data_IF_412282895014
#
_entry.id   IF_412282895014
#
_cell.length_a   1.000
_cell.length_b   1.000
_cell.length_c   1.000
_cell.angle_alpha   90.00
_cell.angle_beta   90.00
_cell.angle_gamma   90.00
#
_symmetry.space_group_name_H-M   'P 1'
#
loop_
_entity.id
_entity.type
_entity.pdbx_description
1 polymer ?
#
# COMPACT_ATOMS: atom_id res chain seq x y z
N UNK A 1 -9.36 -47.18 -43.66
CA UNK A 1 -9.12 -47.49 -42.47
C UNK A 1 -7.79 -46.67 -42.61
N UNK A 2 -7.98 -45.54 -42.19
CA UNK A 2 -6.88 -44.49 -41.75
C UNK A 2 -6.85 -43.92 -40.02
N UNK A 3 -6.08 -44.45 -39.37
CA UNK A 3 -5.75 -44.19 -37.62
C UNK A 3 -5.62 -42.91 -37.92
N UNK A 4 -6.65 -42.76 -36.48
CA UNK A 4 -6.53 -41.41 -35.84
C UNK A 4 -5.00 -40.83 -35.65
N UNK A 5 -4.43 -40.10 -35.97
CA UNK A 5 -2.91 -39.40 -35.72
C UNK A 5 -3.47 -38.69 -34.00
N UNK A 6 -2.92 -39.34 -33.01
CA UNK A 6 -2.73 -38.72 -31.67
C UNK A 6 -1.79 -37.37 -31.62
N UNK A 7 -2.95 -36.89 -31.93
CA UNK A 7 -2.62 -35.09 -31.55
C UNK A 7 -1.93 -34.91 -30.30
N UNK A 8 -0.96 -35.46 -29.59
CA UNK A 8 -0.73 -35.17 -28.41
C UNK A 8 -0.17 -33.94 -28.50
N UNK A 9 -0.47 -32.91 -27.77
CA UNK A 9 -0.03 -31.25 -27.47
C UNK A 9 1.32 -31.42 -27.29
N UNK A 10 2.66 -31.17 -28.14
CA UNK A 10 4.05 -31.16 -28.16
C UNK A 10 4.28 -30.24 -26.86
N UNK A 11 4.88 -31.14 -25.05
CA UNK A 11 4.76 -30.71 -23.89
C UNK A 11 6.42 -29.33 -25.07
N UNK A 12 5.82 -28.02 -24.09
CA UNK A 12 6.77 -26.70 -24.54
C UNK A 12 8.17 -26.88 -23.80
N UNK A 13 9.21 -26.71 -24.95
CA UNK A 13 10.98 -26.85 -24.39
C UNK A 13 11.01 -25.81 -23.36
N UNK A 14 11.19 -26.51 -22.29
CA UNK A 14 11.66 -25.56 -21.17
C UNK A 14 12.42 -24.65 -21.41
N UNK A 15 12.84 -23.47 -21.35
CA UNK A 15 13.95 -22.58 -21.32
C UNK A 15 14.72 -23.05 -20.53
N UNK A 16 16.77 -22.80 -20.68
CA UNK A 16 17.65 -23.20 -19.86
C UNK A 16 17.67 -22.87 -18.75
N UNK A 17 17.34 -21.21 -18.60
CA UNK A 17 16.71 -20.65 -17.31
C UNK A 17 16.05 -21.69 -16.30
N UNK A 18 15.16 -21.95 -17.07
CA UNK A 18 13.26 -22.91 -15.69
C UNK A 18 14.01 -23.73 -15.77
N UNK A 19 15.26 -24.76 -16.50
CA UNK A 19 16.09 -25.82 -16.20
C UNK A 19 16.91 -25.65 -15.10
N UNK A 20 17.52 -24.60 -14.73
CA UNK A 20 18.75 -24.18 -14.16
C UNK A 20 17.72 -23.94 -12.74
N UNK A 21 16.38 -23.03 -12.69
CA UNK A 21 16.03 -22.82 -11.49
C UNK A 21 15.30 -24.19 -10.84
N UNK A 22 14.80 -24.91 -11.60
CA UNK A 22 14.09 -26.10 -11.18
C UNK A 22 15.14 -27.13 -10.31
N UNK A 23 16.35 -26.93 -10.37
CA UNK A 23 17.60 -27.48 -9.88
C UNK A 23 17.72 -27.30 -8.42
N UNK A 24 17.26 -25.99 -8.09
CA UNK A 24 17.38 -25.40 -6.78
C UNK A 24 16.25 -25.57 -5.55
N UNK A 25 16.88 -25.66 -4.62
CA UNK A 25 16.19 -26.09 -3.34
C UNK A 25 14.65 -25.48 -3.43
N UNK A 26 13.81 -25.91 -3.12
CA UNK A 26 11.84 -25.83 -3.90
C UNK A 26 11.60 -24.66 -2.94
N UNK A 27 11.97 -24.81 -1.56
CA UNK A 27 11.99 -23.33 -0.66
C UNK A 27 12.76 -22.19 -1.04
N UNK A 28 14.14 -22.57 -1.84
CA UNK A 28 15.02 -21.38 -2.69
C UNK A 28 14.57 -20.77 -3.67
N UNK A 29 13.38 -21.38 -4.31
CA UNK A 29 12.58 -20.90 -5.41
C UNK A 29 11.71 -20.34 -5.03
N UNK A 30 10.88 -20.98 -3.82
CA UNK A 30 9.76 -19.75 -3.53
C UNK A 30 10.01 -18.33 -3.00
N UNK A 31 11.19 -18.48 -2.31
CA UNK A 31 12.10 -16.77 -1.76
C UNK A 31 12.16 -16.14 -3.29
N UNK A 32 12.69 -17.01 -4.33
CA UNK A 32 13.23 -16.15 -5.20
C UNK A 32 12.20 -15.60 -5.84
N UNK A 33 11.16 -16.29 -6.23
CA UNK A 33 9.77 -15.79 -6.71
C UNK A 33 9.04 -15.07 -6.07
N UNK A 34 9.10 -14.54 -4.52
CA UNK A 34 9.04 -13.73 -3.71
C UNK A 34 9.83 -12.50 -3.67
N UNK A 35 10.72 -12.38 -3.95
CA UNK A 35 12.19 -11.28 -3.63
C UNK A 35 12.03 -10.21 -4.63
N UNK A 36 10.81 -10.61 -5.64
CA UNK A 36 10.63 -8.82 -6.35
C UNK A 36 9.98 -8.23 -6.07
N UNK A 37 8.56 -8.87 -4.61
CA UNK A 37 7.96 -7.39 -4.10
C UNK A 37 8.87 -6.87 -3.56
N UNK A 38 10.08 -6.82 -2.27
CA UNK A 38 10.72 -5.69 -1.63
C UNK A 38 11.53 -5.05 -2.65
N UNK A 39 11.92 -5.74 -3.37
CA UNK A 39 12.35 -4.86 -4.49
C UNK A 39 11.66 -4.06 -5.29
N UNK A 40 10.61 -4.58 -5.98
CA UNK A 40 10.08 -3.24 -6.41
C UNK A 40 9.37 -2.24 -5.31
N UNK A 41 8.96 -2.62 -3.80
CA UNK A 41 8.68 -1.67 -2.76
C UNK A 41 9.66 -0.91 -2.65
N UNK A 42 10.79 -0.95 -2.39
CA UNK A 42 12.26 0.32 -2.44
C UNK A 42 12.12 1.18 -3.85
N UNK A 43 12.24 0.67 -4.79
CA UNK A 43 12.08 1.31 -6.52
C UNK A 43 11.12 2.02 -6.76
N UNK A 44 9.79 1.52 -6.02
CA UNK A 44 8.70 2.59 -5.98
C UNK A 44 8.46 3.79 -5.11
N UNK A 45 9.44 3.19 -3.72
CA UNK A 45 9.50 4.40 -2.64
C UNK A 45 9.98 5.19 -2.97
N UNK A 46 12.07 5.03 -3.42
CA UNK A 46 12.48 5.95 -4.03
C UNK A 46 11.58 6.93 -5.08
N UNK A 47 10.87 6.30 -6.44
CA UNK A 47 10.77 6.95 -7.14
C UNK A 47 9.22 7.77 -7.29
N UNK A 48 8.65 7.52 -6.38
CA UNK A 48 7.49 8.37 -5.55
C UNK A 48 7.50 9.34 -4.72
N UNK A 49 8.27 8.60 -3.50
CA UNK A 49 8.47 9.36 -2.43
C UNK A 49 9.85 10.08 -2.32
N UNK A 50 10.81 9.64 -2.92
CA UNK A 50 12.06 10.71 -2.64
C UNK A 50 11.95 11.61 -3.59
N UNK A 51 11.44 11.22 -5.12
CA UNK A 51 11.43 12.09 -5.61
C UNK A 51 10.66 13.12 -6.16
N UNK A 52 9.12 13.08 -5.18
CA UNK A 52 8.14 13.81 -5.10
C UNK A 52 8.75 14.89 -3.75
N UNK A 53 9.44 14.15 -2.96
CA UNK A 53 9.60 14.84 -1.47
C UNK A 53 10.94 15.22 -0.94
N UNK A 54 12.17 15.17 -1.43
CA UNK A 54 13.41 15.66 -1.81
C UNK A 54 13.78 16.87 -2.04
N UNK A 55 12.81 17.79 -2.86
CA UNK A 55 13.14 18.89 -3.55
C UNK A 55 11.75 19.96 -3.81
N UNK A 56 10.65 19.76 -3.17
CA UNK A 56 9.44 20.68 -3.83
C UNK A 56 9.96 21.86 -3.71
N UNK A 57 9.92 22.37 -5.25
CA UNK A 57 10.00 23.33 -5.56
C UNK A 57 8.72 24.28 -5.50
N UNK A 58 8.09 25.37 -4.93
CA UNK A 58 6.89 26.46 -4.99
C UNK A 58 6.97 26.64 -6.62
N UNK A 59 5.65 26.55 -7.17
CA UNK A 59 5.57 27.06 -8.35
C UNK A 59 3.93 27.64 -8.43
N UNK A 60 3.60 28.88 -9.16
CA UNK A 60 2.70 29.46 -9.42
C UNK A 60 1.85 29.33 -7.87
N UNK A 61 2.22 29.59 -7.34
CA UNK A 61 1.30 29.21 -5.33
C UNK A 61 0.25 30.64 -5.32
N UNK A 62 -1.12 30.48 -5.48
CA UNK A 62 -1.74 31.64 -5.87
C UNK A 62 -1.84 32.55 -4.61
N UNK A 63 -1.77 34.09 -4.33
CA UNK A 63 -1.50 34.41 -3.30
C UNK A 63 -2.45 35.67 -3.46
N UNK A 64 -3.71 35.57 -2.69
CA UNK A 64 -4.94 36.80 -3.17
C UNK A 64 -4.44 37.66 -2.48
N UNK A 65 -5.18 39.09 -3.39
CA UNK A 65 -4.71 40.21 -2.78
C UNK A 65 -6.11 41.19 -2.73
N UNK A 66 -6.66 42.12 -1.67
CA UNK A 66 -7.45 42.69 -2.01
C UNK A 66 -7.32 44.05 -2.75
N UNK A 67 -7.92 44.36 -3.48
CA UNK A 67 -7.78 45.43 -4.20
C UNK A 67 -7.01 45.21 -5.49
N UNK A 68 -6.25 46.28 -5.94
CA UNK A 68 -5.36 46.09 -7.53
C UNK A 68 -3.75 44.93 -7.09
N UNK A 69 -3.78 44.08 -7.76
CA UNK A 69 -2.82 43.64 -8.23
C UNK A 69 -1.43 43.73 -8.58
N UNK A 70 -1.52 44.63 -9.51
CA UNK A 70 -0.69 44.99 -10.53
C UNK A 70 0.93 45.60 -9.97
N UNK A 71 0.45 46.44 -9.14
CA UNK A 71 1.61 47.02 -8.17
C UNK A 71 2.21 45.52 -7.23
N UNK A 72 1.41 45.08 -6.72
CA UNK A 72 2.27 43.77 -6.47
C UNK A 72 3.23 42.95 -6.97
N UNK A 73 2.38 42.63 -8.43
CA UNK A 73 3.06 41.29 -9.12
C UNK A 73 3.74 41.85 -9.87
N UNK A 74 4.48 43.28 -9.80
CA UNK A 74 5.78 43.81 -10.19
C UNK A 74 6.60 43.96 -8.87
N UNK A 75 6.20 43.72 -8.07
CA UNK A 75 7.23 43.79 -6.68
C UNK A 75 7.26 42.01 -6.36
N UNK A 76 6.87 41.39 -6.41
CA UNK A 76 6.73 39.72 -6.09
C UNK A 76 7.66 39.35 -7.53
N UNK A 77 7.41 39.96 -8.83
CA UNK A 77 7.92 39.06 -9.67
C UNK A 77 9.46 39.98 -9.81
N UNK A 78 10.24 40.65 -9.18
CA UNK A 78 11.63 41.06 -8.69
C UNK A 78 11.97 40.66 -7.69
N UNK A 79 11.27 39.71 -6.58
CA UNK A 79 11.63 39.26 -5.52
C UNK A 79 11.41 37.55 -5.60
N UNK A 80 10.38 36.95 -6.12
CA UNK A 80 10.55 35.53 -6.61
C UNK A 80 9.74 34.98 -7.79
N UNK A 81 10.30 35.40 -8.76
CA UNK A 81 9.63 35.24 -10.18
C UNK A 81 9.79 33.65 -10.38
N UNK A 82 8.46 33.72 -10.96
CA UNK A 82 7.62 32.31 -11.29
C UNK A 82 7.55 31.36 -9.74
N UNK A 83 7.19 32.05 -8.97
CA UNK A 83 7.19 31.30 -7.44
C UNK A 83 5.76 31.63 -7.44
N UNK A 84 5.14 32.28 -7.06
CA UNK A 84 3.95 33.13 -6.15
C UNK A 84 2.78 33.61 -8.25
N UNK A 85 1.47 33.04 -7.70
CA UNK A 85 0.74 33.85 -8.64
C UNK A 85 -0.12 34.66 -8.22
N UNK A 86 -0.78 36.26 -8.55
CA UNK A 86 -1.46 36.91 -7.74
C UNK A 86 -2.60 37.04 -8.27
N UNK A 87 -3.66 36.73 -7.39
CA UNK A 87 -4.85 36.98 -7.76
C UNK A 87 -6.05 38.46 -7.00
N UNK A 88 -6.35 38.96 -7.57
CA UNK A 88 -7.19 40.32 -7.18
C UNK A 88 -8.66 39.62 -6.39
N UNK A 89 -8.92 40.17 -5.63
CA UNK A 89 -10.32 40.09 -4.78
C UNK A 89 -10.73 41.45 -4.52
N UNK A 90 -11.78 41.63 -4.70
CA UNK A 90 -12.68 42.74 -4.72
C UNK A 90 -12.92 43.28 -2.64
N UNK A 91 -13.29 42.20 -2.31
CA UNK A 91 -13.52 42.20 -0.59
C UNK A 91 -12.42 41.50 -0.19
N UNK A 92 -12.27 41.67 1.14
CA UNK A 92 -11.16 41.23 2.26
C UNK A 92 -12.34 39.71 2.28
N UNK A 93 -13.61 39.75 2.57
CA UNK A 93 -14.25 38.60 3.03
C UNK A 93 -14.25 37.49 2.04
N UNK A 94 -14.24 37.96 0.74
CA UNK A 94 -13.91 36.80 -0.44
C UNK A 94 -12.33 36.39 -0.48
N UNK A 95 -11.74 37.48 0.16
CA UNK A 95 -10.33 36.56 0.13
C UNK A 95 -9.85 35.64 1.35
N UNK A 96 -10.51 36.39 2.27
CA UNK A 96 -10.60 35.21 3.16
C UNK A 96 -11.22 33.99 2.85
N UNK A 97 -12.25 33.65 2.37
CA UNK A 97 -12.95 32.68 1.91
C UNK A 97 -12.24 32.03 1.05
N UNK A 98 -11.47 32.40 -0.01
CA UNK A 98 -10.33 32.04 -0.71
C UNK A 98 -9.27 31.09 -0.02
N UNK A 99 -9.01 31.82 1.08
CA UNK A 99 -8.01 31.08 1.79
C UNK A 99 -8.49 29.90 2.85
N UNK A 100 -9.66 29.48 3.17
CA UNK A 100 -10.17 29.20 4.38
C UNK A 100 -10.57 27.79 3.18
N UNK A 101 -11.12 27.83 1.92
CA UNK A 101 -11.37 27.26 0.98
C UNK A 101 -10.46 25.97 -0.10
N UNK A 102 -9.09 26.66 0.01
CA UNK A 102 -8.01 26.70 -0.14
C UNK A 102 -7.66 26.94 -1.75
N UNK A 103 -8.35 27.75 -1.82
CA UNK A 103 -8.17 28.11 -3.33
C UNK A 103 -6.71 29.19 -3.54
N UNK A 104 -6.80 30.30 -2.61
CA UNK A 104 -5.18 30.60 -2.59
C UNK A 104 -4.13 30.30 -1.05
N UNK A 105 -3.35 30.16 -1.38
CA UNK A 105 -2.45 29.64 -0.09
C UNK A 105 -2.73 31.12 0.84
N UNK A 106 -2.59 31.79 0.52
CA UNK A 106 -2.46 32.94 1.62
C UNK A 106 -3.17 34.66 0.87
N UNK A 107 -3.53 35.64 1.85
CA UNK A 107 -4.52 36.44 0.88
C UNK A 107 -3.69 37.70 2.10
N UNK A 108 -3.72 38.98 0.89
CA UNK A 108 -2.82 39.52 1.99
C UNK A 108 -4.30 41.06 1.15
N UNK A 109 -4.50 42.05 2.71
CA UNK A 109 -5.07 43.11 2.63
C UNK A 109 -3.63 44.25 2.57
N UNK A 110 -3.32 44.93 1.68
CA UNK A 110 -2.59 46.22 1.43
C UNK A 110 -3.17 47.25 2.31
N UNK A 111 -4.66 47.78 2.44
CA UNK A 111 -5.02 48.67 3.44
C UNK A 111 -5.07 48.56 5.34
N UNK A 112 -5.33 46.86 5.18
CA UNK A 112 -4.95 46.83 6.80
C UNK A 112 -3.79 46.35 7.21
N UNK A 113 -2.96 46.32 6.11
CA UNK A 113 -1.41 45.67 6.26
C UNK A 113 -1.42 44.23 6.97
N UNK A 114 -2.42 43.29 6.57
CA UNK A 114 -2.15 42.32 7.04
C UNK A 114 -2.56 41.23 6.26
N UNK A 115 -1.28 40.12 6.80
CA UNK A 115 -2.04 38.58 5.75
C UNK A 115 -2.70 37.46 6.22
N UNK A 116 -3.44 37.24 5.97
CA UNK A 116 -4.34 36.28 6.60
C UNK A 116 -3.37 34.93 5.40
N UNK A 117 -3.71 34.05 6.27
CA UNK A 117 -3.70 32.04 6.53
C UNK A 117 -4.42 31.32 7.30
N UNK A 118 -4.75 29.85 6.89
CA UNK A 118 -5.17 29.17 7.48
C UNK A 118 -4.25 27.87 7.37
N UNK A 119 -3.79 28.06 8.99
CA UNK A 119 -2.57 26.94 9.42
C UNK A 119 -3.27 25.38 9.29
N UNK A 120 -4.25 25.03 9.57
CA UNK A 120 -5.41 24.28 9.35
C UNK A 120 -5.63 23.71 7.90
N UNK A 121 -5.52 24.85 6.97
CA UNK A 121 -5.50 23.61 5.60
C UNK A 121 -4.49 23.49 5.03
N UNK A 122 -3.30 24.25 5.46
CA UNK A 122 -1.75 22.98 4.52
C UNK A 122 -0.85 24.06 5.47
N UNK A 123 -0.89 23.69 6.58
CA UNK A 123 0.80 24.13 7.95
C UNK A 123 2.00 24.47 7.20
N UNK A 124 2.61 23.78 6.30
CA UNK A 124 3.85 24.03 5.35
C UNK A 124 3.63 25.39 4.70
N UNK A 125 2.62 25.47 4.00
CA UNK A 125 2.25 26.77 3.16
C UNK A 125 2.18 28.01 3.42
N UNK A 126 1.15 27.95 4.87
CA UNK A 126 1.15 28.70 6.12
C UNK A 126 2.24 29.30 7.18
N UNK A 127 3.31 28.53 6.55
CA UNK A 127 4.45 29.10 7.11
C UNK A 127 5.29 29.95 6.26
N UNK A 128 5.38 29.17 5.33
CA UNK A 128 6.61 29.36 3.83
C UNK A 128 6.43 30.94 3.25
N UNK A 129 5.03 30.40 3.39
CA UNK A 129 4.52 32.03 1.86
C UNK A 129 4.85 32.98 2.79
N UNK A 130 4.36 33.35 3.21
CA UNK A 130 4.34 35.16 4.64
C UNK A 130 5.48 35.41 4.75
N UNK A 131 6.95 33.94 4.37
CA UNK A 131 8.29 34.50 4.65
C UNK A 131 8.51 35.22 3.44
N UNK A 132 8.43 34.19 2.22
CA UNK A 132 8.22 34.83 0.83
C UNK A 132 7.69 36.12 0.45
N UNK A 133 6.41 36.47 0.76
CA UNK A 133 5.93 37.77 0.50
C UNK A 133 5.97 38.53 1.01
N UNK A 134 6.42 38.65 2.14
CA UNK A 134 6.95 39.71 3.32
C UNK A 134 8.43 40.94 2.65
N UNK A 135 9.32 40.39 2.43
CA UNK A 135 10.73 40.89 1.96
C UNK A 135 9.84 42.15 0.74
N UNK A 136 8.57 41.51 -0.44
CA UNK A 136 7.96 42.18 -1.44
C UNK A 136 6.87 43.24 -1.17
N UNK A 137 6.52 43.12 0.48
CA UNK A 137 5.84 43.89 0.74
C UNK A 137 5.98 45.08 1.53
N UNK A 138 7.29 45.07 2.18
CA UNK A 138 8.46 46.16 2.66
C UNK A 138 8.66 46.79 1.66
N UNK A 139 8.97 46.18 0.35
CA UNK A 139 9.84 46.91 -0.61
C UNK A 139 8.86 47.93 -1.26
N UNK A 140 7.35 47.76 -0.80
CA UNK A 140 6.64 48.91 -0.68
C UNK A 140 5.84 49.72 0.22
N UNK A 141 6.43 49.62 1.56
CA UNK A 141 6.20 50.46 2.51
C UNK A 141 5.34 49.50 3.69
N UNK A 142 5.05 48.63 3.75
CA UNK A 142 4.11 47.73 3.84
C UNK A 142 4.70 47.03 5.21
N UNK A 143 4.61 46.83 6.23
CA UNK A 143 4.75 46.21 7.59
C UNK A 143 3.83 45.12 7.76
N UNK A 144 3.54 44.00 7.59
CA UNK A 144 2.33 42.96 7.32
C UNK A 144 2.69 42.68 8.81
N UNK A 145 1.11 42.89 9.35
CA UNK A 145 0.79 41.67 10.51
C UNK A 145 0.67 40.13 10.18
N UNK A 146 0.79 39.02 10.71
CA UNK A 146 -0.20 38.03 10.14
C UNK A 146 -1.30 37.38 11.44
N UNK A 147 -2.48 36.70 10.83
CA UNK A 147 -3.39 36.57 11.11
C UNK A 147 -3.88 35.18 10.54
N UNK A 148 -4.04 34.28 11.48
CA UNK A 148 -4.62 32.93 10.92
C UNK A 148 -6.10 32.52 11.17
N UNK A 149 -7.01 32.54 10.10
CA UNK A 149 -8.11 32.10 9.99
C UNK A 149 -8.45 31.06 10.34
N UNK A 150 -7.63 29.98 10.75
CA UNK A 150 -7.89 28.52 11.04
C UNK A 150 -6.78 27.98 11.50
N UNK A 151 -6.50 28.37 13.16
CA UNK A 151 -5.20 27.94 13.91
C UNK A 151 -5.48 26.47 14.01
N UNK A 152 -4.72 25.60 14.17
CA UNK A 152 -4.58 24.24 13.97
C UNK A 152 -5.07 24.15 16.01
N UNK A 153 -5.86 22.87 16.14
CA UNK A 153 -5.77 22.35 17.58
C UNK A 153 -4.41 22.26 18.68
N UNK A 154 -4.33 22.37 19.67
CA UNK A 154 -3.32 21.68 20.44
C UNK A 154 -2.85 20.36 20.19
N UNK A 155 -3.39 19.19 19.65
CA UNK A 155 -3.09 18.17 20.16
C UNK A 155 -2.51 18.04 18.58
N UNK A 156 -2.43 18.87 17.17
CA UNK A 156 -1.89 18.71 16.31
C UNK A 156 -1.62 19.48 15.20
N UNK A 157 -0.47 20.13 15.69
CA UNK A 157 0.19 21.14 15.85
C UNK A 157 1.23 21.80 14.43
N UNK A 158 1.13 20.38 13.64
CA UNK A 158 1.55 20.20 12.29
C UNK A 158 0.52 19.91 11.02
N UNK A 159 -0.89 19.94 11.70
CA UNK A 159 -2.30 19.60 10.68
C UNK A 159 -1.55 18.13 9.86
N UNK A 160 -1.00 16.99 10.82
CA UNK A 160 -0.62 15.77 10.09
C UNK A 160 -1.68 14.85 10.62
N UNK A 161 -2.48 14.61 11.19
CA UNK A 161 -3.47 13.83 11.87
C UNK A 161 -4.20 13.52 10.52
N UNK A 162 -4.64 14.43 9.45
CA UNK A 162 -5.74 14.28 8.43
C UNK A 162 -4.49 13.53 7.50
N UNK A 163 -3.70 13.90 7.27
CA UNK A 163 -2.70 12.65 6.09
C UNK A 163 -2.68 11.11 6.79
N UNK A 164 -2.54 10.76 8.40
CA UNK A 164 -2.50 9.87 8.70
C UNK A 164 -3.49 8.58 8.65
N UNK A 165 -4.50 9.69 8.88
CA UNK A 165 -5.65 8.82 8.79
C UNK A 165 -6.24 8.38 7.13
N UNK A 166 -6.13 9.22 5.84
CA UNK A 166 -5.99 9.40 5.43
C UNK A 166 -4.92 8.04 4.15
N UNK A 167 -3.61 7.91 4.85
CA UNK A 167 -2.33 7.00 4.72
C UNK A 167 -3.51 5.27 5.29
N UNK A 168 -3.87 5.65 6.65
CA UNK A 168 -4.36 4.22 7.25
C UNK A 168 -5.75 3.96 6.35
N UNK A 169 -6.54 4.47 5.97
CA UNK A 169 -7.62 3.66 5.42
C UNK A 169 -7.49 3.79 3.68
N UNK A 170 -6.49 4.41 2.91
CA UNK A 170 -5.69 3.94 2.16
C UNK A 170 -5.57 2.23 2.21
N UNK A 171 -4.78 2.10 2.65
CA UNK A 171 -4.06 0.99 3.25
C UNK A 171 -4.67 -0.09 3.89
N UNK A 172 -5.85 -0.02 4.43
CA UNK A 172 -7.00 -0.64 5.00
C UNK A 172 -8.03 -1.25 4.16
N UNK A 173 -8.15 -0.27 3.10
CA UNK A 173 -9.12 -0.33 1.54
C UNK A 173 -8.60 -1.42 0.52
N UNK A 174 -7.23 -1.28 0.35
CA UNK A 174 -6.53 -1.90 -0.48
C UNK A 174 -6.00 -3.34 -0.10
N UNK A 175 -5.34 -3.54 1.26
CA UNK A 175 -5.29 -4.53 1.70
C UNK A 175 -6.34 -5.58 1.67
N UNK A 176 -7.72 -5.30 2.35
CA UNK A 176 -8.78 -6.39 2.07
C UNK A 176 -8.76 -6.93 1.05
N UNK A 177 -8.86 -5.86 -0.10
CA UNK A 177 -9.01 -6.38 -1.23
C UNK A 177 -8.33 -7.38 -2.21
N UNK A 178 -6.82 -6.66 -1.77
CA UNK A 178 -5.75 -7.65 -2.17
C UNK A 178 -6.07 -8.60 -1.38
N UNK A 179 -6.08 -9.31 -0.50
CA UNK A 179 -6.41 -10.54 0.58
C UNK A 179 -7.91 -11.24 -0.57
N UNK A 180 -8.59 -10.84 -1.12
CA UNK A 180 -9.42 -11.19 -1.67
C UNK A 180 -9.48 -11.56 -2.86
N UNK A 181 -8.15 -10.83 -3.62
CA UNK A 181 -7.70 -10.86 -4.87
C UNK A 181 -6.50 -12.18 -5.12
N UNK A 182 -6.22 -12.47 -3.62
CA UNK A 182 -4.89 -13.16 -3.52
C UNK A 182 -5.87 -14.95 -3.57
N UNK A 183 -6.59 -14.77 -2.45
CA UNK A 183 -7.22 -15.93 -1.89
C UNK A 183 -8.40 -16.13 -2.06
N UNK A 184 -9.07 -15.14 -2.28
CA UNK A 184 -11.16 -15.07 -2.46
C UNK A 184 -11.11 -16.09 -4.17
N UNK A 185 -10.28 -16.52 -4.82
CA UNK A 185 -10.60 -16.78 -6.36
C UNK A 185 -11.97 -17.77 -5.95
N UNK A 186 -12.14 -19.18 -5.36
CA UNK A 186 -13.47 -19.53 -5.26
C UNK A 186 -14.47 -18.68 -4.46
N UNK A 187 -14.29 -17.68 -4.18
CA UNK A 187 -15.53 -16.91 -3.55
C UNK A 187 -16.39 -16.21 -4.10
N UNK A 188 -17.64 -16.12 -3.98
CA UNK A 188 -18.53 -15.87 -5.08
C UNK A 188 -18.61 -14.32 -4.98
N UNK A 189 -19.30 -13.43 -5.92
CA UNK A 189 -18.96 -12.12 -6.01
C UNK A 189 -19.97 -11.35 -4.73
N UNK A 190 -21.16 -11.93 -4.42
CA UNK A 190 -21.62 -11.76 -3.34
C UNK A 190 -21.08 -11.58 -1.54
N UNK A 191 -20.04 -12.95 -1.39
CA UNK A 191 -19.12 -12.76 -0.40
C UNK A 191 -17.93 -12.64 -0.60
N UNK A 192 -17.29 -11.65 -1.93
CA UNK A 192 -16.13 -10.72 -1.35
C UNK A 192 -16.70 -9.06 -1.32
N UNK A 193 -17.93 -8.52 -1.99
CA UNK A 193 -18.43 -7.29 -1.25
C UNK A 193 -18.74 -7.71 -0.02
N UNK A 194 -19.42 -8.58 0.91
CA UNK A 194 -19.30 -8.29 2.26
C UNK A 194 -18.51 -8.56 3.16
N UNK A 195 -17.48 -8.89 2.09
CA UNK A 195 -16.11 -9.05 2.96
C UNK A 195 -15.66 -7.71 2.69
N UNK A 196 -15.76 -6.58 1.85
CA UNK A 196 -15.14 -5.26 1.87
C UNK A 196 -16.02 -4.61 2.33
N UNK A 197 -17.22 -4.86 2.80
CA UNK A 197 -18.26 -4.10 3.02
C UNK A 197 -18.33 -3.72 4.70
N UNK A 198 -18.06 -5.40 4.90
CA UNK A 198 -18.33 -5.88 6.75
C UNK A 198 -16.77 -5.12 7.43
N UNK A 199 -15.96 -6.19 6.44
CA UNK A 199 -14.65 -5.51 7.07
C UNK A 199 -14.37 -4.04 6.84
N UNK A 200 -14.47 -3.67 5.71
CA UNK A 200 -14.64 -2.20 5.22
C UNK A 200 -15.31 -1.13 6.88
N UNK A 201 -16.29 -1.44 7.52
CA UNK A 201 -16.92 -1.52 8.38
C UNK A 201 -16.05 -1.22 9.78
N UNK A 202 -15.56 -2.53 9.76
CA UNK A 202 -14.76 -2.75 11.01
C UNK A 202 -13.06 -2.32 10.91
N UNK A 203 -12.85 -2.04 9.86
CA UNK A 203 -11.67 -1.53 9.98
C UNK A 203 -12.07 -0.03 10.29
N UNK A 204 -13.04 0.63 9.62
CA UNK A 204 -13.53 2.40 10.00
C UNK A 204 -13.64 2.53 11.16
N UNK A 205 -14.51 1.28 12.04
CA UNK A 205 -14.46 1.48 13.63
C UNK A 205 -13.34 1.61 14.29
N UNK A 206 -12.41 0.33 13.84
CA UNK A 206 -11.33 0.27 14.95
C UNK A 206 -10.14 1.75 14.57
N UNK A 207 -10.22 2.29 13.50
CA UNK A 207 -8.81 3.49 12.87
C UNK A 207 -9.73 4.60 13.78
N UNK A 208 -11.29 4.68 13.67
CA UNK A 208 -11.40 5.69 14.52
C UNK A 208 -11.72 5.55 15.87
N UNK A 209 -11.60 4.58 16.39
CA UNK A 209 -11.48 4.29 17.64
C UNK A 209 -10.34 4.45 18.48
N UNK A 210 -9.29 4.00 17.63
CA UNK A 210 -7.76 4.41 17.69
C UNK A 210 -7.80 5.53 17.55
N UNK A 211 -7.96 6.46 16.67
CA UNK A 211 -7.39 7.68 16.54
C UNK A 211 -8.04 8.76 17.50
N UNK A 212 -9.76 9.03 17.74
CA UNK A 212 -10.35 9.81 18.86
C UNK A 212 -10.01 9.23 19.78
N UNK A 213 -10.81 8.10 20.59
CA UNK A 213 -10.84 7.54 22.13
C UNK A 213 -9.18 7.03 22.86
N UNK A 214 -8.25 6.87 22.03
CA UNK A 214 -7.37 5.92 22.02
C UNK A 214 -6.11 6.81 22.12
N UNK A 215 -5.96 7.47 20.87
CA UNK A 215 -4.53 8.38 20.64
C UNK A 215 -5.13 9.44 21.29
N UNK A 216 -5.99 10.24 21.14
CA UNK A 216 -6.58 11.54 21.28
C UNK A 216 -6.72 12.57 20.37
N UNK A 217 -6.06 11.71 18.91
CA UNK A 217 -5.87 12.80 17.90
C UNK A 217 -6.90 13.43 17.65
N UNK A 218 -8.19 12.76 17.62
CA UNK A 218 -8.96 13.39 17.19
C UNK A 218 -10.04 13.62 18.00
N UNK A 219 -10.81 15.00 18.03
CA UNK A 219 -12.00 15.38 19.46
C UNK A 219 -13.30 15.34 17.90
N UNK A 220 -14.54 14.81 18.98
CA UNK A 220 -15.87 14.67 17.96
C UNK A 220 -15.54 13.74 16.60
N UNK A 221 -16.95 14.60 16.23
CA UNK A 221 -17.00 13.76 14.60
C UNK A 221 -16.93 12.50 14.48
N UNK A 222 -16.83 11.61 15.47
CA UNK A 222 -17.06 10.09 15.47
C UNK A 222 -17.96 9.27 14.12
N UNK A 223 -18.98 9.85 14.02
CA UNK A 223 -19.69 9.49 13.20
C UNK A 223 -19.56 9.92 11.70
N UNK A 224 -19.42 10.81 11.64
CA UNK A 224 -19.23 11.22 10.00
C UNK A 224 -17.84 10.89 9.72
N UNK A 225 -16.60 11.27 10.60
CA UNK A 225 -15.43 10.16 10.39
C UNK A 225 -15.45 9.07 10.14
N UNK A 226 -16.19 8.11 10.19
CA UNK A 226 -16.58 6.62 10.44
C UNK A 226 -16.85 6.39 8.78
N UNK A 227 -17.95 6.98 8.42
CA UNK A 227 -19.18 7.55 7.29
C UNK A 227 -17.78 7.52 6.40
N UNK A 228 -16.94 8.44 6.37
CA UNK A 228 -15.98 8.32 4.83
C UNK A 228 -15.23 7.92 5.16
N UNK A 229 -14.52 7.13 6.39
CA UNK A 229 -13.96 5.86 5.93
C UNK A 229 -14.27 4.78 5.46
N UNK A 230 -15.34 4.63 5.90
CA UNK A 230 -16.11 3.36 5.47
C UNK A 230 -16.19 3.31 4.35
N UNK A 231 -17.05 3.97 3.58
CA UNK A 231 -17.11 4.63 2.36
C UNK A 231 -15.92 4.50 1.30
N UNK A 232 -14.84 4.92 2.00
CA UNK A 232 -13.73 5.18 1.27
C UNK A 232 -12.85 3.62 1.06
N UNK A 233 -13.06 3.31 2.00
CA UNK A 233 -12.48 1.28 2.60
C UNK A 233 -13.45 0.77 1.57
N UNK A 234 -14.53 0.96 1.19
CA UNK A 234 -15.08 0.24 0.57
C UNK A 234 -15.09 0.47 -0.93
N UNK A 235 -14.88 1.74 -1.59
CA UNK A 235 -14.21 2.13 -2.99
C UNK A 235 -13.36 2.02 -3.62
N UNK A 236 -12.16 1.95 -2.63
CA UNK A 236 -10.77 1.42 -2.80
C UNK A 236 -10.91 0.03 -2.96
N UNK A 237 -11.49 -0.69 -1.96
CA UNK A 237 -11.97 -2.36 -1.99
C UNK A 237 -12.40 -3.22 -3.12
N UNK A 238 -13.32 -2.30 -3.60
CA UNK A 238 -14.21 -2.58 -4.58
C UNK A 238 -13.28 -2.46 -6.36
N UNK A 239 -12.50 -1.20 -5.52
CA UNK A 239 -11.57 -0.79 -7.16
C UNK A 239 -10.63 -2.26 -7.04
N UNK A 240 -9.97 -2.18 -6.12
CA UNK A 240 -9.04 -3.08 -6.11
C UNK A 240 -9.11 -4.74 -6.02
N UNK A 241 -10.59 -4.85 -5.91
CA UNK A 241 -11.12 -6.30 -6.29
C UNK A 241 -11.39 -6.50 -7.56
N UNK A 242 -12.04 -5.18 -8.72
CA UNK A 242 -12.14 -5.28 -9.52
C UNK A 242 -11.36 -6.12 -10.63
N UNK A 243 -10.05 -4.59 -10.25
CA UNK A 243 -8.50 -4.98 -11.17
C UNK A 243 -7.80 -6.60 -10.28
N UNK A 244 -8.01 -7.51 -9.18
CA UNK A 244 -8.09 -8.16 -9.35
C UNK A 244 -8.36 -9.41 -10.26
N UNK A 245 -9.47 -9.62 -10.75
CA UNK A 245 -9.70 -10.22 -11.89
C UNK A 245 -9.02 -10.11 -13.07
N UNK A 246 -7.98 -9.24 -12.99
CA UNK A 246 -6.97 -8.89 -14.79
C UNK A 246 -5.22 -9.01 -14.44
N UNK A 247 -5.13 -8.48 -13.08
CA UNK A 247 -3.79 -8.51 -12.23
C UNK A 247 -3.53 -10.60 -11.73
N UNK A 248 -4.70 -11.02 -11.17
CA UNK A 248 -4.09 -12.02 -10.17
C UNK A 248 -3.20 -12.24 -9.07
N UNK A 249 -2.74 -12.30 -8.77
CA UNK A 249 -2.18 -12.59 -7.84
C UNK A 249 -0.55 -11.79 -7.41
N UNK A 250 -0.37 -10.86 -8.75
CA UNK A 250 0.08 -9.90 -9.01
C UNK A 250 -0.73 -8.58 -8.47
N UNK A 251 -1.76 -8.27 -8.10
CA UNK A 251 -2.49 -7.23 -7.32
C UNK A 251 -1.62 -6.31 -6.96
N UNK A 252 -1.21 -6.93 -5.55
CA UNK A 252 -0.44 -6.15 -5.17
C UNK A 252 0.35 -4.88 -5.81
N UNK A 253 0.86 -5.11 -6.83
CA UNK A 253 2.20 -3.98 -7.33
C UNK A 253 0.90 -2.82 -7.76
N UNK A 254 -0.45 -3.26 -8.49
CA UNK A 254 -0.66 -1.96 -9.43
C UNK A 254 -1.77 -1.83 -8.03
N UNK A 255 -2.19 -2.30 -6.91
CA UNK A 255 -2.72 -1.60 -5.68
C UNK A 255 -1.86 -0.62 -5.01
N UNK A 256 -0.68 -1.10 -4.92
CA UNK A 256 -0.04 -0.26 -4.07
C UNK A 256 0.71 0.87 -4.91
N UNK A 257 1.05 0.77 -6.05
CA UNK A 257 1.18 2.25 -6.86
C UNK A 257 -0.13 2.77 -7.56
N UNK A 258 -0.94 2.48 -6.84
CA UNK A 258 -1.89 3.49 -7.38
C UNK A 258 -2.87 4.41 -5.97
N UNK A 259 -3.01 3.23 -4.98
CA UNK A 259 -3.49 3.78 -4.32
C UNK A 259 -2.38 3.61 -2.70
N UNK A 260 -1.09 3.84 -3.12
CA UNK A 260 0.02 4.35 -1.77
C UNK A 260 0.87 5.18 -2.33
N UNK A 261 1.61 4.69 -3.41
CA UNK A 261 3.02 5.37 -3.87
C UNK A 261 2.19 6.75 -4.98
N UNK A 262 1.28 6.02 -5.78
CA UNK A 262 0.77 7.56 -6.72
C UNK A 262 0.16 8.41 -5.85
N UNK A 263 -0.68 7.61 -4.85
CA UNK A 263 -1.61 8.22 -4.02
C UNK A 263 -1.33 9.61 -3.18
N UNK A 264 -0.16 9.07 -2.31
CA UNK A 264 0.38 9.80 -1.23
C UNK A 264 0.78 11.66 -1.66
N UNK A 265 1.57 11.46 -2.60
CA UNK A 265 2.12 12.49 -3.09
C UNK A 265 1.17 13.50 -4.03
N UNK A 266 0.20 12.59 -4.64
CA UNK A 266 -0.36 13.86 -5.43
C UNK A 266 -2.05 13.60 -4.53
N UNK A 267 -1.93 13.42 -3.15
CA UNK A 267 -2.94 13.95 -2.18
C UNK A 267 -3.30 15.05 -2.17
N UNK A 268 -2.53 16.15 -1.48
CA UNK A 268 -2.33 17.17 -1.16
C UNK A 268 -2.13 16.99 0.22
N UNK A 269 -2.24 16.27 0.65
CA UNK A 269 -1.94 15.89 2.13
C UNK A 269 -0.45 16.43 2.84
N UNK A 270 0.30 16.12 2.42
CA UNK A 270 2.11 16.82 2.72
C UNK A 270 2.13 18.00 2.69
N UNK A 271 2.13 18.03 1.24
CA UNK A 271 2.25 19.41 0.68
C UNK A 271 0.99 19.75 -0.56
N UNK A 272 0.38 20.74 -0.79
CA UNK A 272 -0.61 20.91 -1.60
C UNK A 272 0.13 20.86 -3.25
N UNK A 273 -0.56 20.93 -4.53
CA UNK A 273 -0.90 20.60 -5.85
C UNK A 273 1.10 21.48 -5.95
N UNK A 274 0.45 22.66 -5.93
CA UNK A 274 1.76 23.64 -6.07
C UNK A 274 2.91 23.93 -5.89
N UNK A 275 3.23 22.95 -4.55
CA UNK A 275 4.33 22.58 -4.15
C UNK A 275 5.08 20.93 -4.99
N UNK A 276 4.09 20.33 -5.56
CA UNK A 276 4.41 19.10 -5.96
C UNK A 276 5.20 18.82 -8.10
N UNK A 277 6.00 18.25 -8.28
CA UNK A 277 6.30 18.12 -9.23
C UNK A 277 5.50 17.56 -10.37
N UNK A 278 5.57 17.61 -12.13
CA UNK A 278 4.86 17.35 -12.47
C UNK A 278 5.51 15.46 -12.74
N UNK A 279 4.77 14.12 -12.70
CA UNK A 279 3.25 14.32 -13.20
C UNK A 279 2.42 14.35 -11.44
N UNK A 280 2.73 14.11 -10.22
CA UNK A 280 2.15 14.28 -8.97
C UNK A 280 0.78 15.20 -9.01
N UNK A 281 1.48 16.32 -9.54
CA UNK A 281 0.58 17.92 -9.38
C UNK A 281 -0.95 17.79 -10.36
N UNK A 282 -0.68 16.83 -11.81
CA UNK A 282 -1.48 16.51 -12.60
C UNK A 282 -2.47 15.81 -11.68
N UNK A 283 -2.31 14.38 -11.55
CA UNK A 283 -2.60 13.50 -10.85
C UNK A 283 -3.26 13.55 -9.54
N UNK A 284 -3.17 14.79 -9.61
CA UNK A 284 -4.06 15.20 -7.62
C UNK A 284 -5.50 15.31 -8.24
N UNK A 285 -6.08 15.70 -9.57
CA UNK A 285 -7.26 15.92 -10.13
C UNK A 285 -8.10 14.59 -10.24
N UNK A 286 -7.27 13.48 -10.39
CA UNK A 286 -7.47 11.98 -10.22
C UNK A 286 -7.60 10.97 -9.45
N UNK A 287 -6.40 10.96 -8.38
CA UNK A 287 -6.19 10.17 -7.21
C UNK A 287 -6.98 10.43 -6.19
N UNK A 288 -7.30 8.89 -5.64
CA UNK A 288 -8.14 9.02 -4.47
C UNK A 288 -7.60 10.00 -3.35
N UNK A 289 -6.58 9.55 -3.04
CA UNK A 289 -5.95 10.63 -1.68
C UNK A 289 -6.67 12.10 -1.62
N UNK A 290 -6.79 12.56 -3.21
CA UNK A 290 -7.09 13.86 -2.61
C UNK A 290 -8.59 14.53 -2.32
N UNK A 291 -9.24 13.98 -2.94
CA UNK A 291 -10.79 13.84 -2.52
C UNK A 291 -11.30 13.42 -0.67
N UNK A 292 -10.21 12.43 -0.26
CA UNK A 292 -10.36 12.53 0.78
C UNK A 292 -9.34 13.26 1.62
N UNK A 293 -8.72 13.94 1.24
CA UNK A 293 -7.77 14.58 2.21
C UNK A 293 -8.39 16.31 2.10
N UNK A 294 -9.32 16.66 1.14
CA UNK A 294 -10.32 17.67 1.28
C UNK A 294 -11.62 16.86 2.40
N UNK A 295 -12.12 16.02 2.12
CA UNK A 295 -13.05 15.92 3.16
C UNK A 295 -12.50 15.49 4.40
N UNK A 296 -11.37 15.51 4.71
CA UNK A 296 -11.10 15.28 6.13
C UNK A 296 -10.84 16.44 6.85
N UNK A 297 -9.90 17.37 5.84
CA UNK A 297 -9.87 18.71 6.77
C UNK A 297 -10.57 19.43 6.47
N UNK A 298 -12.05 19.36 6.06
CA UNK A 298 -13.46 20.30 5.97
C UNK A 298 -13.66 19.60 7.42
N UNK A 299 -13.92 18.03 7.66
CA UNK A 299 -14.57 17.85 8.89
C UNK A 299 -13.84 17.95 10.52
N UNK A 300 -12.24 18.17 9.92
CA UNK A 300 -11.99 17.88 11.13
C UNK A 300 -11.50 19.74 11.70
N UNK A 301 -10.90 20.30 10.55
CA UNK A 301 -10.84 21.90 10.86
C UNK A 301 -11.45 22.50 10.18
N UNK A 302 -12.69 22.46 9.94
CA UNK A 302 -13.68 23.19 8.66
C UNK A 302 -13.32 24.02 7.82
N UNK A 303 -11.78 23.52 7.14
CA UNK A 303 -11.64 24.02 5.46
C UNK A 303 -11.69 23.53 4.87
N UNK A 304 -10.89 23.88 3.77
CA UNK A 304 -10.92 23.06 1.77
C UNK A 304 -12.30 23.30 1.54
N UNK A 305 -12.40 22.38 0.41
CA UNK A 305 -13.91 22.60 -0.38
C UNK A 305 -14.95 22.00 -0.02
N UNK A 306 -16.53 21.85 -0.32
CA UNK A 306 -17.35 21.11 0.49
C UNK A 306 -16.64 19.32 0.13
N UNK A 307 -17.83 18.86 0.29
CA UNK A 307 -17.71 17.34 -0.12
C UNK A 307 -17.88 16.71 -1.56
N UNK A 308 -18.49 17.16 -2.06
CA UNK A 308 -18.94 17.04 -3.70
C UNK A 308 -17.85 16.43 -4.23
N UNK A 309 -16.66 17.05 -4.09
CA UNK A 309 -15.40 16.33 -4.93
C UNK A 309 -14.86 15.09 -4.61
N UNK A 310 -15.09 14.90 -3.12
CA UNK A 310 -14.57 13.54 -2.49
C UNK A 310 -15.65 11.99 -2.97
N UNK A 311 -16.74 12.83 -2.68
CA UNK A 311 -17.55 12.09 -3.17
C UNK A 311 -18.10 11.20 -4.30
N UNK A 312 -17.54 11.93 -5.24
CA UNK A 312 -17.95 11.57 -6.95
C UNK A 312 -16.32 10.73 -7.04
N UNK A 313 -15.29 11.46 -6.20
CA UNK A 313 -14.31 10.12 -6.74
C UNK A 313 -14.55 8.94 -6.12
N UNK A 314 -15.57 8.84 -5.20
CA UNK A 314 -15.56 7.77 -4.14
C UNK A 314 -16.55 6.78 -5.00
N UNK A 315 -17.32 7.31 -5.21
CA UNK A 315 -18.67 6.83 -6.53
C UNK A 315 -18.11 6.37 -7.49
N UNK A 316 -17.04 6.81 -8.44
CA UNK A 316 -16.03 6.96 -9.55
C UNK A 316 -15.21 5.51 -9.09
N UNK A 317 -14.41 5.67 -8.68
CA UNK A 317 -13.77 4.44 -7.79
C UNK A 317 -14.53 3.10 -7.47
N UNK A 318 -15.72 3.27 -7.01
CA UNK A 318 -16.58 2.36 -7.02
C UNK A 318 -17.29 1.26 -7.73
N UNK A 319 -17.75 2.52 -8.70
CA UNK A 319 -18.59 1.92 -9.97
C UNK A 319 -17.44 1.53 -10.95
N UNK A 320 -16.13 2.14 -11.11
CA UNK A 320 -15.27 1.17 -12.06
C UNK A 320 -14.76 -0.37 -11.38
N UNK A 321 -14.32 -0.41 -9.95
CA UNK A 321 -14.44 -1.37 -9.37
C UNK A 321 -15.64 -2.43 -9.49
N UNK A 322 -16.92 -2.19 -9.66
CA UNK A 322 -17.79 -2.75 -10.13
C UNK A 322 -17.93 -3.35 -11.06
N UNK A 323 -17.37 -2.41 -12.21
CA UNK A 323 -17.58 -2.61 -13.68
C UNK A 323 -16.35 -3.79 -14.11
N UNK A 324 -15.26 -3.79 -13.68
CA UNK A 324 -13.99 -3.96 -13.85
C UNK A 324 -14.66 -5.92 -12.83
N UNK A 325 -14.97 -5.38 -12.23
CA UNK A 325 -15.47 -7.19 -11.44
C UNK A 325 -16.50 -7.69 -12.17
N UNK A 326 -16.88 -7.46 -12.83
CA UNK A 326 -18.20 -7.56 -13.95
C UNK A 326 -17.66 -7.95 -15.57
N UNK A 327 -17.06 -7.40 -15.60
CA UNK A 327 -16.35 -7.68 -16.91
C UNK A 327 -15.07 -9.07 -16.94
N UNK A 328 -14.24 -8.54 -15.15
CA UNK A 328 -13.18 -9.56 -15.32
C UNK A 328 -13.59 -10.92 -14.53
N UNK A 329 -14.65 -11.53 -14.32
CA UNK A 329 -15.07 -12.74 -14.33
C UNK A 329 -15.02 -13.55 -15.31
N UNK A 330 -16.15 -13.49 -16.54
CA UNK A 330 -16.01 -13.96 -18.14
C UNK A 330 -14.41 -13.90 -18.42
N UNK A 331 -13.84 -13.06 -18.50
CA UNK A 331 -12.51 -13.03 -18.75
C UNK A 331 -11.20 -13.78 -17.69
N UNK A 332 -11.44 -14.06 -16.84
CA UNK A 332 -10.88 -15.16 -15.63
C UNK A 332 -11.23 -16.30 -16.37
N UNK A 333 -12.55 -16.78 -16.43
CA UNK A 333 -13.31 -18.15 -16.69
C UNK A 333 -12.36 -18.47 -18.37
N UNK A 334 -12.70 -17.64 -19.21
CA UNK A 334 -11.64 -17.82 -20.40
C UNK A 334 -10.14 -18.02 -20.24
N UNK A 335 -9.63 -17.27 -19.72
CA UNK A 335 -8.56 -17.44 -19.74
C UNK A 335 -7.97 -19.10 -19.19
N UNK A 336 -8.59 -19.19 -18.17
CA UNK A 336 -8.51 -20.71 -16.93
C UNK A 336 -8.81 -21.62 -18.17
N UNK A 337 -9.70 -21.47 -19.43
CA UNK A 337 -10.20 -22.94 -20.35
C UNK A 337 -8.77 -22.74 -21.27
N UNK A 338 -8.47 -21.76 -21.68
CA UNK A 338 -7.19 -21.42 -22.57
C UNK A 338 -5.69 -22.11 -21.76
N UNK A 339 -6.05 -21.53 -20.53
CA UNK A 339 -4.57 -22.22 -20.04
C UNK A 339 -5.10 -23.58 -20.12
N UNK A 340 -5.94 -24.78 -19.51
CA UNK A 340 -5.91 -26.07 -19.24
C UNK A 340 -5.88 -26.66 -20.50
N UNK A 341 -6.53 -25.64 -21.54
CA UNK A 341 -6.78 -26.22 -23.02
C UNK A 341 -4.55 -26.16 -24.14
N UNK A 342 -3.72 -25.84 -23.28
CA UNK A 342 -2.87 -25.39 -23.75
C UNK A 342 -1.77 -26.08 -22.84
N UNK A 343 -2.14 -26.89 -21.89
CA UNK A 343 -1.63 -27.23 -21.13
C UNK A 343 0.07 -26.60 -20.49
N UNK A 344 0.38 -25.35 -20.28
CA UNK A 344 1.31 -24.24 -19.65
C UNK A 344 1.17 -23.96 -18.40
N UNK A 345 2.16 -24.45 -17.77
CA UNK A 345 2.16 -24.10 -15.80
C UNK A 345 3.41 -23.07 -15.82
N UNK A 346 2.91 -22.36 -14.92
CA UNK A 346 3.91 -21.58 -14.44
C UNK A 346 5.23 -21.80 -13.63
N UNK A 347 6.06 -21.42 -14.05
CA UNK A 347 7.27 -21.77 -12.47
C UNK A 347 7.08 -21.79 -10.82
N UNK A 348 6.32 -20.22 -10.76
CA UNK A 348 5.59 -20.68 -9.22
C UNK A 348 4.42 -21.84 -8.94
N UNK A 349 3.66 -22.66 -9.53
CA UNK A 349 2.99 -23.40 -9.64
C UNK A 349 3.98 -24.48 -9.31
N UNK A 350 4.60 -25.10 -10.60
CA UNK A 350 5.45 -25.94 -10.43
C UNK A 350 6.37 -25.85 -9.26
N UNK A 351 7.08 -24.57 -8.98
CA UNK A 351 7.81 -24.75 -7.43
C UNK A 351 7.20 -25.08 -6.65
N UNK A 352 5.77 -24.78 -5.94
CA UNK A 352 4.84 -24.88 -5.18
C UNK A 352 4.31 -26.14 -4.84
N UNK A 353 4.58 -27.19 -6.22
CA UNK A 353 4.07 -28.66 -6.34
C UNK A 353 5.30 -29.54 -6.09
N UNK A 354 6.83 -28.58 -6.37
CA UNK A 354 7.95 -29.41 -5.51
C UNK A 354 8.00 -29.56 -4.15
N UNK A 355 7.60 -27.97 -3.83
CA UNK A 355 7.91 -27.41 -2.10
C UNK A 355 6.74 -28.54 -1.59
N UNK A 356 5.47 -28.27 -2.01
CA UNK A 356 4.31 -29.78 -1.16
C UNK A 356 5.14 -30.99 -1.18
N UNK A 357 5.50 -31.40 -2.60
CA UNK A 357 6.04 -32.90 -2.87
C UNK A 357 7.13 -33.07 -1.75
N UNK A 358 7.82 -31.96 -2.05
CA UNK A 358 9.61 -32.39 -0.53
C UNK A 358 8.87 -32.05 0.64
N UNK A 359 8.27 -31.76 1.21
CA UNK A 359 7.61 -31.23 2.62
C UNK A 359 6.79 -32.77 3.30
N UNK A 360 6.04 -33.55 2.01
CA UNK A 360 5.41 -34.71 2.26
C UNK A 360 6.81 -35.83 2.61
N UNK A 361 7.81 -35.44 1.53
CA UNK A 361 8.74 -36.77 2.03
C UNK A 361 9.33 -37.23 3.03
N UNK A 362 9.88 -34.96 3.27
CA UNK A 362 10.49 -35.08 4.77
C UNK A 362 9.91 -35.63 5.95
N UNK A 363 8.18 -35.43 5.78
CA UNK A 363 7.34 -35.74 6.84
C UNK A 363 6.80 -36.84 7.25
N UNK A 364 7.21 -37.85 6.10
CA UNK A 364 7.27 -39.03 5.86
C UNK A 364 8.44 -39.91 6.56
N UNK A 365 9.71 -39.40 6.06
CA UNK A 365 10.91 -39.82 6.58
C UNK A 365 10.96 -39.55 8.08
N UNK A 366 10.62 -38.62 8.67
CA UNK A 366 10.34 -37.98 10.09
C UNK A 366 9.41 -39.00 10.90
N UNK A 367 8.19 -39.32 10.14
CA UNK A 367 7.92 -40.13 10.80
C UNK A 367 7.90 -41.71 10.89
N UNK A 368 9.10 -42.12 10.09
CA UNK A 368 9.36 -43.22 10.00
C UNK A 368 10.93 -43.54 10.89
N UNK A 369 11.59 -42.69 11.26
CA UNK A 369 12.23 -42.45 12.20
C UNK A 369 11.77 -42.32 13.11
N UNK A 370 10.34 -42.17 13.68
CA UNK A 370 9.77 -42.23 14.86
C UNK A 370 8.41 -43.47 14.99
N UNK A 371 8.86 -44.72 13.98
CA UNK A 371 8.51 -45.83 14.04
C UNK A 371 7.23 -45.39 13.27
N UNK A 372 6.53 -44.51 12.92
CA UNK A 372 5.20 -44.52 12.53
C UNK A 372 4.77 -44.53 10.83
N UNK A 373 3.99 -45.00 10.52
CA UNK A 373 3.62 -45.12 8.55
C UNK A 373 2.69 -44.55 8.29
N UNK A 374 2.55 -44.06 7.32
CA UNK A 374 1.46 -43.56 6.44
C UNK A 374 0.31 -44.50 5.96
N UNK A 375 -0.72 -44.89 6.17
CA UNK A 375 -1.58 -45.10 5.37
C UNK A 375 -1.90 -44.57 3.76
N UNK A 376 -2.43 -45.27 2.53
CA UNK A 376 -2.55 -44.56 1.42
C UNK A 376 -3.84 -43.82 1.55
N UNK A 377 -4.44 -43.75 2.61
CA UNK A 377 -5.73 -43.31 2.89
C UNK A 377 -5.43 -41.96 4.21
N UNK A 378 -4.14 -41.94 4.21
CA UNK A 378 -3.86 -40.26 5.21
C UNK A 378 -3.93 -40.53 6.83
N UNK A 379 -4.13 -42.13 7.37
CA UNK A 379 -4.18 -42.08 8.80
C UNK A 379 -2.66 -42.72 9.12
N UNK A 380 -1.78 -42.26 10.20
CA UNK A 380 -1.35 -42.88 11.00
C UNK A 380 -1.14 -43.92 11.72
N UNK A 381 -0.38 -45.00 11.13
CA UNK A 381 0.05 -46.10 12.25
C UNK A 381 1.33 -46.23 12.58
N UNK A 382 1.51 -47.18 14.49
CA UNK A 382 2.85 -47.54 14.37
C UNK A 382 3.29 -48.68 13.99
N UNK A 383 4.50 -48.57 13.92
CA UNK A 383 5.30 -49.88 12.71
C UNK A 383 5.52 -50.83 13.72
N UNK A 384 5.07 -52.06 13.70
CA UNK A 384 5.15 -53.23 14.11
C UNK A 384 6.68 -53.40 14.27
N UNK A 385 6.74 -53.88 15.80
CA UNK A 385 8.06 -54.40 16.44
C UNK A 385 8.86 -54.92 15.30
N UNK A 386 8.18 -56.13 14.90
CA UNK A 386 8.98 -57.05 13.81
C UNK A 386 9.92 -56.52 12.88
N UNK A 387 9.42 -55.19 12.37
CA UNK A 387 10.00 -54.85 10.97
C UNK A 387 11.11 -53.45 11.09
N UNK A 388 10.89 -53.08 12.66
CA UNK A 388 11.90 -51.91 13.22
C UNK A 388 13.25 -52.28 13.08
N UNK A 389 13.33 -53.55 12.87
CA UNK A 389 15.21 -54.21 12.53
C UNK A 389 15.92 -54.73 11.60
N UNK A 390 15.10 -53.72 10.52
CA UNK A 390 15.59 -53.97 9.11
C UNK A 390 15.88 -52.44 8.92
N UNK A 391 15.31 -51.63 9.14
CA UNK A 391 15.44 -50.18 9.00
C UNK A 391 16.53 -49.48 9.70
N UNK A 392 17.20 -49.99 10.30
CA UNK A 392 18.22 -49.30 11.66
C UNK A 392 19.22 -49.78 10.59
N UNK A 393 19.73 -50.82 9.56
CA UNK A 393 20.78 -50.91 9.20
C UNK A 393 21.44 -50.37 7.95
N UNK A 394 20.37 -49.13 7.00
CA UNK A 394 21.13 -48.97 6.21
C UNK A 394 21.67 -47.48 6.08
N UNK A 395 22.02 -46.58 7.56
CA UNK A 395 22.40 -45.58 7.96
C UNK A 395 23.85 -44.90 7.61
N UNK A 396 24.68 -45.94 7.28
CA UNK A 396 25.88 -45.60 7.35
C UNK A 396 26.61 -45.50 5.79
N UNK A 397 26.85 -44.24 4.56
CA UNK A 397 27.66 -44.07 4.04
C UNK A 397 27.59 -41.99 3.62
N UNK A 398 28.83 -41.48 4.07
CA UNK A 398 28.24 -40.15 4.27
C UNK A 398 29.67 -39.99 2.58
N UNK A 399 28.54 -39.45 1.56
CA UNK A 399 29.53 -39.36 0.40
C UNK A 399 29.81 -37.67 0.41
N UNK A 400 30.69 -36.99 -0.04
CA UNK A 400 32.05 -35.89 0.50
C UNK A 400 31.53 -34.68 -0.57
N UNK A 401 31.74 -33.57 0.02
CA UNK A 401 30.87 -31.81 -0.31
C UNK A 401 31.44 -31.35 -1.09
N UNK A 402 30.84 -31.37 -2.21
CA UNK A 402 30.93 -29.78 -3.50
C UNK A 402 30.85 -28.62 -2.37
N UNK A 403 32.38 -28.04 -2.76
CA UNK A 403 32.02 -26.32 -2.28
C UNK A 403 31.59 -25.34 -3.09
N UNK A 404 29.96 -24.98 -2.92
CA UNK A 404 29.64 -23.77 -2.70
C UNK A 404 28.50 -23.70 -2.25
N UNK A 405 27.09 -24.98 -2.77
CA UNK A 405 25.70 -24.67 -2.25
C UNK A 405 25.43 -26.25 -1.82
N UNK A 406 25.05 -26.02 -0.49
CA UNK A 406 24.48 -26.88 0.27
C UNK A 406 23.98 -28.62 0.00
N UNK A 407 24.32 -29.48 0.16
CA UNK A 407 24.01 -30.84 0.14
C UNK A 407 22.33 -30.63 -0.33
N UNK A 408 21.41 -31.58 -0.57
CA UNK A 408 20.36 -32.11 -1.22
C UNK A 408 19.55 -32.22 0.39
N UNK A 409 19.82 -32.47 1.30
CA UNK A 409 19.43 -32.92 2.72
C UNK A 409 19.65 -31.39 3.52
N UNK A 410 18.32 -30.49 4.17
CA UNK A 410 18.99 -29.79 4.81
C UNK A 410 19.87 -28.58 5.26
N UNK A 411 19.74 -27.51 5.44
CA UNK A 411 20.44 -26.33 5.65
C UNK A 411 21.11 -26.86 7.05
N UNK A 412 21.35 -27.37 7.79
CA UNK A 412 22.18 -27.83 9.04
C UNK A 412 22.86 -29.15 8.97
N UNK A 413 23.72 -29.37 9.00
CA UNK A 413 24.27 -30.79 9.44
C UNK A 413 23.58 -31.34 10.92
N UNK A 414 22.83 -31.93 11.25
CA UNK A 414 22.50 -32.69 12.58
C UNK A 414 23.94 -33.22 13.14
N UNK A 415 24.07 -32.21 14.09
CA UNK A 415 25.01 -32.91 14.87
C UNK A 415 24.12 -33.70 16.64
N UNK A 416 23.76 -34.67 15.92
CA UNK A 416 23.02 -35.32 17.23
C UNK A 416 24.11 -35.08 18.08
N UNK A 417 23.41 -35.39 19.32
CA UNK A 417 23.39 -35.19 20.65
C UNK A 417 23.89 -36.84 21.54
N UNK A 418 25.80 -36.50 21.71
CA UNK A 418 25.99 -37.93 22.19
C UNK A 418 25.31 -37.60 24.10
N UNK A 419 24.19 -38.72 23.82
CA UNK A 419 24.48 -39.83 25.28
C UNK A 419 24.66 -39.34 26.86
N UNK A 420 23.07 -39.64 27.01
CA UNK A 420 22.98 -39.14 28.24
C UNK A 420 22.49 -41.07 28.84
N UNK A 421 23.67 -41.50 29.69
CA UNK A 421 23.44 -42.44 30.63
C UNK A 421 25.01 -42.57 31.28
N UNK A 422 24.96 -42.73 32.62
CA UNK A 422 24.13 -43.21 33.74
C UNK A 422 24.85 -43.88 34.85
N UNK A 423 25.04 -42.87 36.06
CA UNK A 423 25.30 -43.79 37.32
C UNK A 423 26.20 -42.25 37.88
N UNK A 424 25.78 -42.09 39.22
CA UNK A 424 25.64 -43.15 40.53
C UNK A 424 26.81 -42.79 41.13
N UNK A 425 26.84 -42.20 41.98
CA UNK A 425 27.91 -41.88 43.38
C UNK A 425 27.33 -40.59 43.94
N UNK A 426 27.68 -40.88 45.10
CA UNK A 426 27.62 -39.96 46.12
C UNK A 426 29.22 -38.97 46.57
N UNK A 427 29.65 -38.14 46.99
CA UNK A 427 29.88 -37.75 48.16
C UNK A 427 30.16 -36.06 48.54
N UNK A 428 29.73 -35.74 49.68
CA UNK A 428 30.17 -34.86 50.64
C UNK A 428 31.76 -34.93 50.79
N UNK A 429 32.43 -33.76 50.80
CA UNK A 429 32.98 -32.81 51.64
C UNK A 429 34.38 -31.93 51.31
N UNK A 430 34.30 -31.19 52.22
CA UNK A 430 35.06 -29.90 52.22
C UNK A 430 34.91 -28.86 50.80
#
# INVERSE_FOLDING_TARGET
MTSPASNTPLKPEVNAYRRWYSSLHPSLQLIGLQLWLPLFFIVAFCLCYVAAFHAPHAHDVPVGIVGSAEQFDAALAGTAPGVIDVQSFTTVDDAKNAVLSGRVAVAVDPASSTIFKASAHQYQVAALVPVIVTPALQSLGITPSTVDLAPLPPYDEYGTVSMYLMLAWCIGGYMVAMFIGLMGAPLRHRSRMAVIVVGGALISLITNVLAGPVVGAVEGHFGALFLIAWGWIVAVGLAVNGLSYFAGRFIAVPAMVIFVFLSMPSSGAAYPSWFMPEPFAWLNNVVVGSGITEMLKRELYGVGPGFSRGIIMMVAYAAVGLVLMFVGKPYLEWRRVRRVLSGRTTMFADANNANREFLTRERDEILERHGLLRTETGTIHTIPVDERQSVNGDIDEPTAPGMFLGTTGGLEPEQASARAHGSGGTHDEQ
#
